data_IF_426051538902
#
_entry.id   IF_426051538902
#
_cell.length_a   1.000
_cell.length_b   1.000
_cell.length_c   1.000
_cell.angle_alpha   90.00
_cell.angle_beta   90.00
_cell.angle_gamma   90.00
#
_symmetry.space_group_name_H-M   'P 1'
#
loop_
_entity.id
_entity.type
_entity.pdbx_description
1 polymer ?
#
# COMPACT_ATOMS: atom_id res chain seq x y z
N UNK A 1 7.61 -1.93 1.07
CA UNK A 1 6.73 -0.59 0.70
C UNK A 1 7.58 0.18 -0.03
N UNK A 2 6.92 0.79 -1.18
CA UNK A 2 7.69 1.41 -2.04
C UNK A 2 8.18 2.53 -1.59
N UNK A 3 9.68 3.34 -2.01
CA UNK A 3 10.10 4.62 -1.54
C UNK A 3 9.58 5.55 -2.37
N UNK A 4 9.63 6.65 -1.35
CA UNK A 4 9.00 8.04 -1.93
C UNK A 4 9.78 8.32 -3.72
N UNK A 5 11.11 8.15 -3.78
CA UNK A 5 11.65 7.99 -4.97
C UNK A 5 10.88 7.19 -5.96
N UNK A 6 10.30 5.60 -5.96
CA UNK A 6 10.11 4.81 -6.77
C UNK A 6 8.91 5.37 -7.37
N UNK A 7 7.74 6.38 -5.89
CA UNK A 7 6.63 6.98 -6.78
C UNK A 7 6.29 8.47 -7.61
N UNK A 8 7.95 8.95 -7.40
CA UNK A 8 8.38 9.97 -8.19
C UNK A 8 8.91 8.60 -10.18
N UNK A 9 9.24 8.13 -9.83
CA UNK A 9 9.69 7.29 -10.94
C UNK A 9 8.22 7.20 -11.65
N UNK A 10 7.17 6.11 -10.64
CA UNK A 10 5.82 6.50 -11.21
C UNK A 10 5.27 7.31 -11.93
N UNK A 11 5.56 8.43 -11.18
CA UNK A 11 4.74 9.66 -11.88
C UNK A 11 5.61 9.77 -13.40
N UNK A 12 6.55 10.02 -13.60
CA UNK A 12 7.76 9.78 -14.63
C UNK A 12 7.16 9.12 -15.66
N UNK A 13 7.11 7.79 -15.20
CA UNK A 13 6.92 6.74 -16.40
C UNK A 13 5.11 7.23 -16.57
N UNK A 14 4.03 7.80 -16.00
CA UNK A 14 2.95 7.93 -16.16
C UNK A 14 2.84 8.83 -17.25
N UNK A 15 3.31 10.35 -16.69
CA UNK A 15 3.99 11.55 -17.51
C UNK A 15 4.82 12.05 -18.16
N UNK A 16 6.17 11.32 -18.70
CA UNK A 16 7.04 10.95 -19.42
C UNK A 16 8.22 11.98 -18.92
N UNK A 17 8.29 12.88 -18.42
CA UNK A 17 9.19 13.60 -17.78
C UNK A 17 9.33 14.01 -16.84
N UNK A 18 10.17 14.47 -15.40
CA UNK A 18 10.08 14.97 -14.67
C UNK A 18 9.99 16.60 -14.81
N UNK A 19 9.92 17.04 -16.15
CA UNK A 19 9.75 18.90 -15.70
C UNK A 19 8.02 18.64 -16.27
N UNK A 20 7.28 17.06 -16.66
CA UNK A 20 5.94 17.04 -16.51
C UNK A 20 5.28 16.85 -15.21
N UNK A 21 6.12 16.32 -15.07
CA UNK A 21 5.41 15.72 -13.23
C UNK A 21 5.04 17.37 -12.67
N UNK A 22 6.55 17.96 -12.83
CA UNK A 22 6.59 19.12 -11.60
C UNK A 22 5.85 20.09 -11.81
N UNK A 23 4.91 20.14 -13.39
CA UNK A 23 3.84 21.12 -13.80
C UNK A 23 2.30 20.71 -13.60
N UNK A 24 2.49 19.29 -13.57
CA UNK A 24 1.54 18.78 -13.23
C UNK A 24 1.25 18.90 -11.70
N UNK A 25 1.89 18.61 -10.92
CA UNK A 25 2.16 18.99 -9.25
C UNK A 25 2.00 20.30 -9.03
N UNK A 26 2.12 21.65 -9.75
CA UNK A 26 2.01 22.83 -9.38
C UNK A 26 2.83 23.21 -8.76
N UNK A 27 4.26 22.64 -8.99
CA UNK A 27 5.85 23.12 -8.02
C UNK A 27 7.18 23.27 -9.13
N UNK A 28 8.06 23.83 -8.59
CA UNK A 28 9.36 24.11 -9.83
C UNK A 28 10.01 22.76 -9.94
N UNK A 29 10.55 22.34 -11.02
CA UNK A 29 11.31 21.60 -11.33
C UNK A 29 12.42 21.48 -10.53
N UNK A 30 13.11 22.66 -9.21
CA UNK A 30 14.15 22.46 -8.57
C UNK A 30 13.02 21.63 -7.62
N UNK A 31 12.03 21.75 -7.11
CA UNK A 31 12.01 20.83 -6.14
C UNK A 31 11.61 19.46 -6.49
N UNK A 32 11.75 18.75 -7.30
CA UNK A 32 11.80 17.47 -7.85
C UNK A 32 12.95 17.10 -7.66
N UNK A 33 13.88 17.90 -8.60
CA UNK A 33 15.45 17.84 -8.06
C UNK A 33 16.39 17.47 -6.79
N UNK A 34 15.54 18.11 -6.42
CA UNK A 34 16.03 18.49 -4.49
C UNK A 34 15.31 17.33 -3.51
N UNK A 35 14.09 16.60 -4.07
CA UNK A 35 13.77 15.44 -3.35
C UNK A 35 14.36 14.21 -3.88
N UNK A 36 14.08 14.35 -5.31
CA UNK A 36 15.45 12.95 -6.03
C UNK A 36 16.91 13.20 -5.31
N UNK A 37 17.51 14.54 -5.29
CA UNK A 37 18.81 14.35 -4.07
C UNK A 37 18.66 14.01 -2.69
N UNK A 38 17.67 14.26 -2.17
CA UNK A 38 17.65 14.06 -0.55
C UNK A 38 17.23 13.45 -0.35
N UNK A 39 16.31 12.38 -1.45
CA UNK A 39 15.25 11.44 -0.63
C UNK A 39 14.39 11.87 0.50
N UNK A 40 13.80 13.05 0.67
CA UNK A 40 13.21 13.81 1.37
C UNK A 40 11.89 14.44 0.80
N UNK A 41 10.61 14.45 1.10
CA UNK A 41 9.41 15.06 0.38
C UNK A 41 8.44 15.56 1.59
N UNK A 42 7.82 16.52 1.32
CA UNK A 42 6.93 17.35 2.13
C UNK A 42 5.52 16.83 2.20
N UNK A 43 4.73 16.71 3.26
CA UNK A 43 3.72 15.84 3.47
C UNK A 43 2.63 16.19 2.06
N UNK A 44 2.60 17.64 1.67
CA UNK A 44 1.59 18.60 0.70
C UNK A 44 1.72 18.28 -0.70
N UNK A 45 3.59 17.65 -0.63
CA UNK A 45 3.86 17.06 -1.98
C UNK A 45 3.35 15.39 -2.09
N UNK A 46 3.64 14.99 -1.20
CA UNK A 46 2.77 13.44 -1.00
C UNK A 46 1.45 13.38 -1.24
N UNK A 47 0.74 13.98 -0.40
CA UNK A 47 -0.76 14.22 -0.89
C UNK A 47 -0.85 14.50 -2.84
N UNK A 48 -0.15 15.59 -3.25
CA UNK A 48 -0.18 15.70 -4.57
C UNK A 48 0.16 14.58 -5.68
N UNK A 49 1.24 13.73 -5.34
CA UNK A 49 1.93 12.64 -5.52
C UNK A 49 0.60 11.57 -5.26
N UNK A 50 0.09 11.35 -4.75
CA UNK A 50 -0.89 10.48 -4.06
C UNK A 50 -2.16 10.80 -5.27
N UNK A 51 -2.41 12.17 -5.56
CA UNK A 51 -3.69 12.20 -6.28
C UNK A 51 -3.56 12.05 -8.06
N UNK A 52 -1.87 12.65 -8.18
CA UNK A 52 -1.78 12.12 -9.78
C UNK A 52 -1.39 10.83 -10.00
N UNK A 53 -1.54 10.01 -8.72
CA UNK A 53 -1.21 8.62 -9.17
C UNK A 53 -2.41 8.05 -8.72
N UNK A 54 -3.50 8.23 -8.10
CA UNK A 54 -4.80 8.01 -7.92
C UNK A 54 -4.74 6.89 -7.09
N UNK A 55 -4.19 7.00 -5.92
CA UNK A 55 -3.78 6.08 -5.45
C UNK A 55 -4.42 6.68 -3.49
N UNK A 56 -4.02 5.70 -2.40
CA UNK A 56 -4.74 6.29 -1.29
C UNK A 56 -3.33 6.79 -0.61
N UNK A 57 -3.38 8.86 0.14
CA UNK A 57 -2.70 9.51 0.64
C UNK A 57 -1.98 9.04 1.46
N UNK A 58 -2.60 7.87 2.56
CA UNK A 58 -1.49 7.50 3.88
C UNK A 58 -0.53 6.76 2.87
N UNK A 59 -0.25 6.49 2.29
CA UNK A 59 0.59 5.10 1.31
C UNK A 59 1.68 6.11 1.16
N UNK A 60 1.48 7.47 0.64
CA UNK A 60 2.68 8.20 0.20
C UNK A 60 3.20 9.00 1.50
N UNK A 61 2.22 9.54 2.23
CA UNK A 61 2.71 9.85 3.69
C UNK A 61 3.54 9.16 4.45
N UNK A 62 3.00 7.83 4.51
CA UNK A 62 3.83 7.33 5.51
C UNK A 62 5.34 7.18 4.61
N UNK A 63 5.56 6.75 3.11
CA UNK A 63 6.76 6.85 2.67
C UNK A 63 8.14 7.74 2.96
N UNK A 64 6.99 9.18 3.20
CA UNK A 64 7.34 9.86 3.01
C UNK A 64 7.60 10.34 4.50
N UNK A 65 7.12 10.15 5.30
CA UNK A 65 7.29 10.10 6.78
C UNK A 65 8.51 9.20 7.63
N UNK A 66 8.83 7.99 6.79
CA UNK A 66 9.58 7.16 7.48
C UNK A 66 11.03 7.60 6.71
N UNK A 67 10.79 8.11 4.83
CA UNK A 67 12.15 8.51 4.87
C UNK A 67 12.64 9.80 5.65
N UNK A 68 11.73 10.48 6.22
CA UNK A 68 12.46 11.77 7.35
C UNK A 68 12.47 10.97 8.56
N UNK A 69 12.34 9.93 8.81
CA UNK A 69 12.60 9.05 10.43
C UNK A 69 13.64 8.65 10.64
N UNK A 70 14.16 8.63 11.72
CA UNK A 70 15.54 7.57 12.50
C UNK A 70 15.76 6.60 13.92
N UNK A 71 16.25 6.28 14.01
CA UNK A 71 16.11 5.63 14.89
C UNK A 71 15.21 4.85 15.78
N UNK A 72 14.81 4.84 16.46
CA UNK A 72 13.51 3.75 17.08
C UNK A 72 12.37 4.54 16.58
N UNK A 73 12.39 6.03 16.02
CA UNK A 73 11.08 6.01 15.36
C UNK A 73 11.00 5.30 14.14
N UNK A 74 11.97 5.37 13.19
CA UNK A 74 12.03 4.27 12.47
C UNK A 74 11.47 3.23 12.44
N UNK A 75 11.56 2.40 13.33
CA UNK A 75 11.54 1.07 13.83
C UNK A 75 10.39 0.83 14.05
N UNK A 76 9.75 1.74 15.09
CA UNK A 76 8.25 1.75 15.08
C UNK A 76 7.32 1.67 13.68
N UNK A 77 7.46 2.75 12.80
CA UNK A 77 6.75 2.47 11.50
C UNK A 77 6.86 1.36 11.21
N UNK A 78 8.04 0.71 10.98
CA UNK A 78 8.33 -1.10 10.43
C UNK A 78 7.58 -1.86 10.91
N UNK A 79 7.63 -1.64 12.01
CA UNK A 79 6.71 -2.29 13.10
C UNK A 79 5.40 -2.48 12.88
N UNK A 80 5.14 -1.16 13.18
CA UNK A 80 3.38 -0.92 12.58
C UNK A 80 2.95 -1.41 11.67
N UNK A 81 4.13 -1.46 10.31
CA UNK A 81 3.50 -1.99 9.08
C UNK A 81 3.59 -3.32 8.89
N UNK A 82 4.45 -4.34 9.56
CA UNK A 82 4.72 -5.67 9.81
C UNK A 82 3.26 -5.89 10.46
N UNK A 83 2.91 -5.27 11.60
CA UNK A 83 1.34 -5.60 12.60
C UNK A 83 0.50 -5.61 11.36
N UNK A 84 0.66 -4.55 10.64
CA UNK A 84 -0.65 -4.88 9.80
C UNK A 84 -0.89 -5.57 8.99
N UNK A 85 -0.02 -5.79 8.16
CA UNK A 85 -0.37 -7.25 6.99
C UNK A 85 -0.23 -8.33 8.09
N UNK A 86 -0.06 -8.80 9.51
CA UNK A 86 0.13 -10.02 9.70
C UNK A 86 -1.42 -10.15 10.03
N UNK A 87 -1.99 -9.29 10.52
CA UNK A 87 -3.90 -8.84 11.02
C UNK A 87 -4.53 -9.10 9.80
N UNK A 88 -4.43 -7.95 8.16
CA UNK A 88 -4.82 -8.19 7.34
C UNK A 88 -4.96 -9.85 6.80
N UNK A 89 -3.97 -10.29 6.95
CA UNK A 89 -3.81 -11.93 6.76
C UNK A 89 -4.24 -12.61 7.54
N UNK A 90 -4.27 -12.75 8.82
CA UNK A 90 -5.02 -13.64 9.28
C UNK A 90 -7.01 -13.19 9.43
N UNK A 91 -7.23 -12.00 9.11
CA UNK A 91 -8.63 -11.60 8.89
C UNK A 91 -8.91 -12.27 7.22
N UNK A 92 -8.20 -12.58 6.32
CA UNK A 92 -8.12 -13.23 5.42
C UNK A 92 -8.29 -14.88 5.69
N UNK A 93 -7.72 -15.25 6.27
CA UNK A 93 -7.43 -16.56 6.38
C UNK A 93 -8.67 -16.80 7.31
N UNK A 94 -9.47 -15.69 8.09
CA UNK A 94 -10.34 -16.29 9.24
C UNK A 94 -11.71 -16.28 7.54
N UNK A 95 -11.93 -15.82 6.88
CA UNK A 95 -12.78 -15.32 6.11
C UNK A 95 -12.88 -16.27 5.22
N UNK A 96 -11.47 -16.93 4.62
CA UNK A 96 -11.58 -18.15 3.77
C UNK A 96 -12.10 -18.95 4.66
N UNK A 97 -11.50 -19.33 5.80
CA UNK A 97 -12.19 -20.33 6.54
C UNK A 97 -13.94 -20.52 6.80
N UNK A 98 -14.53 -19.64 7.21
CA UNK A 98 -16.03 -19.75 7.07
C UNK A 98 -16.67 -20.13 5.96
N UNK A 99 -16.73 -20.01 4.77
CA UNK A 99 -16.53 -20.38 3.91
C UNK A 99 -16.62 -21.70 2.31
N UNK A 100 -15.50 -22.54 3.48
CA UNK A 100 -15.17 -23.48 2.96
C UNK A 100 -16.59 -24.84 3.17
N UNK A 101 -17.45 -25.20 2.30
CA UNK A 101 -18.39 -26.65 2.56
C UNK A 101 -17.59 -27.40 3.44
N UNK A 102 -17.87 -27.95 4.43
CA UNK A 102 -17.92 -28.90 5.00
C UNK A 102 -18.63 -30.12 4.40
N UNK A 103 -17.85 -30.98 3.40
CA UNK A 103 -18.42 -32.37 2.74
C UNK A 103 -19.12 -33.43 3.91
N UNK A 104 -19.12 -32.49 5.00
CA UNK A 104 -19.68 -34.02 6.31
C UNK A 104 -21.68 -33.89 6.14
N UNK A 105 -22.03 -33.02 5.39
CA UNK A 105 -23.22 -33.27 5.75
C UNK A 105 -23.67 -34.69 4.83
N UNK A 106 -23.16 -34.87 3.59
CA UNK A 106 -24.11 -36.10 2.60
C UNK A 106 -23.54 -37.43 2.83
N UNK A 107 -23.03 -37.74 4.38
CA UNK A 107 -23.65 -39.69 4.19
C UNK A 107 -24.56 -39.60 4.94
N UNK A 108 -25.75 -38.66 5.69
CA UNK A 108 -26.93 -39.04 6.10
C UNK A 108 -28.48 -39.68 5.16
N UNK A 109 -28.19 -39.16 4.46
CA UNK A 109 -29.54 -39.02 3.62
C UNK A 109 -28.96 -40.82 2.87
N UNK A 110 -28.46 -41.41 2.49
CA UNK A 110 -27.67 -42.59 1.90
C UNK A 110 -28.18 -43.82 2.27
N UNK A 111 -28.54 -43.67 3.56
CA UNK A 111 -29.11 -44.91 4.64
C UNK A 111 -30.61 -44.99 4.69
N UNK A 112 -31.27 -43.49 4.60
CA UNK A 112 -32.92 -43.99 4.93
C UNK A 112 -33.55 -44.78 3.51
N UNK A 113 -32.50 -45.07 2.11
CA UNK A 113 -33.41 -45.58 0.76
C UNK A 113 -33.11 -46.91 0.78
N UNK A 114 -32.68 -47.60 1.99
CA UNK A 114 -32.44 -49.10 1.63
C UNK A 114 -33.38 -50.03 2.04
N UNK A 115 -34.46 -49.36 2.55
CA UNK A 115 -36.05 -49.99 3.15
C UNK A 115 -36.81 -49.24 3.16
N UNK A 116 -37.07 -49.64 1.73
CA UNK A 116 -38.23 -49.97 0.85
C UNK A 116 -38.63 -51.48 0.33
#
# INVERSE_FOLDING_TARGET
MKTIINYLDDLKEKLGSDYKVAKAMKVDQSTISVIRKRGLMSDETAVKVADLLEIEPGEVLIAAAMARSEGSVKEAWKALGKKAGIAAGLLLALMIWTTYPTKAEANLTDRVCILC
#
